data_IF_664128007926
#
_entry.id   IF_664128007926
#
_cell.length_a   1.000
_cell.length_b   1.000
_cell.length_c   1.000
_cell.angle_alpha   90.00
_cell.angle_beta   90.00
_cell.angle_gamma   90.00
#
_symmetry.space_group_name_H-M   'P 1'
#
loop_
_entity.id
_entity.type
_entity.pdbx_description
1 polymer ?
#
# COMPACT_ATOMS: atom_id res chain seq x y z
N UNK A 1 36.86 -1.68 -13.84
CA UNK A 1 36.65 -2.27 -12.07
C UNK A 1 35.70 -1.71 -10.89
N UNK A 2 34.64 -2.45 -10.82
CA UNK A 2 33.74 -1.50 -9.69
C UNK A 2 34.59 -1.39 -7.83
N UNK A 3 34.91 -0.29 -7.76
CA UNK A 3 35.33 0.19 -6.16
C UNK A 3 34.32 -0.82 -5.05
N UNK A 4 34.83 -1.37 -4.03
CA UNK A 4 34.35 -1.80 -3.39
C UNK A 4 34.09 -0.87 -2.18
N UNK A 5 32.40 -0.76 -2.03
CA UNK A 5 31.77 -0.02 -1.32
C UNK A 5 31.47 -0.24 -0.14
N UNK A 6 32.26 -0.02 1.31
CA UNK A 6 31.28 -0.05 2.64
C UNK A 6 31.71 0.89 3.66
N UNK A 7 30.68 0.50 4.46
CA UNK A 7 30.15 0.74 5.67
C UNK A 7 29.87 0.26 7.22
N UNK A 8 30.72 0.55 8.35
CA UNK A 8 30.53 0.16 9.16
C UNK A 8 28.63 -0.06 10.13
N UNK A 9 28.37 -1.14 10.39
CA UNK A 9 27.03 -0.99 10.75
C UNK A 9 26.43 -0.17 11.91
N UNK A 10 25.24 0.74 12.22
CA UNK A 10 25.59 1.75 12.81
C UNK A 10 24.85 1.44 14.24
N UNK A 11 23.99 -0.13 14.32
CA UNK A 11 23.47 -0.31 15.52
C UNK A 11 22.53 0.40 15.98
N UNK A 12 21.87 1.42 15.34
CA UNK A 12 20.60 1.85 15.23
C UNK A 12 19.31 1.57 14.94
N UNK A 13 18.46 1.44 16.04
CA UNK A 13 16.84 0.87 15.49
C UNK A 13 16.60 1.35 14.27
N UNK A 14 15.89 0.62 13.54
CA UNK A 14 15.01 1.28 12.68
C UNK A 14 13.55 1.15 12.20
N UNK A 15 12.94 2.27 12.33
CA UNK A 15 11.45 2.55 12.03
C UNK A 15 10.85 0.90 11.89
N UNK A 16 9.96 0.62 12.56
CA UNK A 16 9.19 -0.36 13.41
C UNK A 16 8.14 -0.99 12.64
N UNK A 17 7.69 -1.74 12.13
CA UNK A 17 6.74 -2.17 10.99
C UNK A 17 5.92 -3.72 12.35
N UNK A 18 5.14 -3.38 12.73
CA UNK A 18 4.37 -4.05 13.54
C UNK A 18 3.23 -4.82 13.36
N UNK A 19 2.88 -6.40 13.48
CA UNK A 19 2.06 -7.18 13.17
C UNK A 19 1.23 -7.51 14.35
N UNK A 20 0.06 -6.95 14.52
CA UNK A 20 -0.84 -7.59 15.10
C UNK A 20 -1.77 -8.68 14.60
N UNK A 21 -1.45 -9.94 15.38
CA UNK A 21 -2.21 -10.74 14.95
C UNK A 21 -3.34 -11.62 15.69
N UNK A 22 -4.73 -12.37 15.44
CA UNK A 22 -5.12 -13.09 16.34
C UNK A 22 -6.64 -13.05 15.84
N UNK A 23 -7.37 -13.98 16.52
CA UNK A 23 -8.71 -14.16 16.22
C UNK A 23 -10.13 -12.92 16.17
N UNK A 24 -11.08 -13.12 15.57
CA UNK A 24 -12.00 -12.38 15.97
C UNK A 24 -12.43 -12.15 17.22
N UNK A 25 -12.39 -10.28 17.26
CA UNK A 25 -12.44 -9.60 18.29
C UNK A 25 -11.49 -9.85 19.64
N UNK A 26 -10.52 -10.18 19.44
CA UNK A 26 -9.16 -10.32 19.91
C UNK A 26 -8.50 -9.08 20.64
N UNK A 27 -8.83 -7.67 19.94
CA UNK A 27 -8.60 -6.60 19.89
C UNK A 27 -7.55 -5.93 19.23
N UNK A 28 -7.37 -6.49 18.40
CA UNK A 28 -6.01 -5.51 17.51
C UNK A 28 -6.41 -4.37 16.82
N UNK A 29 -7.23 -4.00 16.51
CA UNK A 29 -7.58 -2.52 16.19
C UNK A 29 -7.82 -1.76 17.01
N UNK A 30 -8.53 -1.92 17.96
CA UNK A 30 -8.74 -1.74 19.88
C UNK A 30 -7.43 -1.07 20.29
N UNK A 31 -6.51 -1.61 20.03
CA UNK A 31 -4.46 -1.69 20.59
C UNK A 31 -3.93 -0.83 19.87
N UNK A 32 -4.37 -1.12 18.17
CA UNK A 32 -3.91 0.45 17.17
C UNK A 32 -4.96 1.82 17.70
N UNK A 33 -6.06 1.82 17.74
CA UNK A 33 -6.38 2.77 18.06
C UNK A 33 -6.12 3.65 19.57
N UNK A 34 -6.02 2.56 20.75
CA UNK A 34 -5.27 2.81 22.13
C UNK A 34 -3.71 3.81 21.33
N UNK A 35 -3.47 2.97 21.02
CA UNK A 35 -1.91 3.40 20.91
C UNK A 35 -1.96 5.05 20.08
N UNK A 36 -3.20 5.33 19.68
CA UNK A 36 -2.90 6.54 18.43
C UNK A 36 -3.57 8.10 19.82
N UNK A 37 -3.29 7.76 20.83
CA UNK A 37 -3.55 8.33 22.53
C UNK A 37 -2.35 9.03 22.49
N UNK A 38 -0.99 8.06 22.22
CA UNK A 38 0.15 8.20 22.91
C UNK A 38 1.03 9.51 22.76
N UNK A 39 1.88 10.35 23.46
CA UNK A 39 2.25 11.83 23.08
C UNK A 39 3.86 11.46 22.63
N UNK A 40 4.28 10.38 22.72
CA UNK A 40 5.33 9.92 21.87
C UNK A 40 5.52 9.97 20.40
N UNK A 41 4.12 10.20 19.71
CA UNK A 41 3.67 10.58 18.27
C UNK A 41 3.21 11.55 17.70
N UNK A 42 3.45 11.53 16.28
CA UNK A 42 2.26 12.56 15.64
C UNK A 42 1.49 11.89 14.91
N UNK A 43 1.00 12.79 13.85
CA UNK A 43 -0.57 12.65 13.51
C UNK A 43 -0.13 10.80 12.93
N UNK A 44 -1.81 10.08 13.01
CA UNK A 44 -1.72 8.58 12.50
C UNK A 44 -2.33 8.87 11.64
N UNK A 45 -2.46 7.98 10.22
CA UNK A 45 -2.77 7.79 9.34
C UNK A 45 -3.81 6.58 9.31
N UNK A 46 -4.80 6.19 9.40
CA UNK A 46 -5.47 4.40 9.01
C UNK A 46 -6.04 4.40 7.60
N UNK A 47 -5.72 3.53 7.74
CA UNK A 47 -6.32 2.75 5.97
C UNK A 47 -7.22 1.84 6.33
N UNK A 48 -8.16 1.24 6.44
CA UNK A 48 -9.34 0.52 6.75
C UNK A 48 -9.35 0.26 5.45
N UNK A 49 -9.23 -1.17 5.28
CA UNK A 49 -9.24 -2.44 4.02
C UNK A 49 -10.27 -3.45 4.39
N UNK A 50 -11.72 -2.74 4.58
CA UNK A 50 -12.86 -3.80 4.56
C UNK A 50 -13.16 -4.31 6.21
N UNK A 51 -12.56 -4.10 7.33
CA UNK A 51 -13.07 -4.19 8.81
C UNK A 51 -14.41 -3.35 8.99
N UNK A 52 -13.83 -1.91 8.87
CA UNK A 52 -15.31 -1.27 8.97
C UNK A 52 -15.21 -0.62 10.14
N UNK A 53 -14.25 -0.48 11.26
CA UNK A 53 -13.86 -0.32 12.74
C UNK A 53 -13.39 0.90 12.91
N UNK A 54 -12.64 1.97 12.00
CA UNK A 54 -12.18 2.63 12.18
C UNK A 54 -12.71 3.94 12.84
N UNK A 55 -13.93 4.72 12.05
CA UNK A 55 -15.11 5.42 12.72
C UNK A 55 -15.35 5.12 14.09
N UNK A 56 -15.70 3.94 14.28
CA UNK A 56 -16.02 3.18 15.94
C UNK A 56 -14.96 3.68 17.10
N UNK A 57 -13.95 3.52 16.50
CA UNK A 57 -12.79 3.53 17.81
C UNK A 57 -12.45 5.00 18.08
N UNK A 58 -12.70 6.10 17.10
CA UNK A 58 -12.66 7.22 17.60
C UNK A 58 -13.18 7.89 18.59
N UNK A 59 -13.91 6.88 19.37
CA UNK A 59 -14.75 7.13 20.77
C UNK A 59 -14.00 6.12 21.82
N UNK A 60 -12.49 5.79 21.34
CA UNK A 60 -11.46 5.71 22.78
C UNK A 60 -10.81 7.20 22.99
N UNK A 61 -11.21 7.20 24.32
CA UNK A 61 -10.57 8.71 25.32
C UNK A 61 -9.33 8.98 24.67
N UNK A 62 -8.90 10.06 24.09
CA UNK A 62 -8.09 10.28 23.85
C UNK A 62 -6.88 9.96 21.88
N UNK A 63 -8.22 9.07 21.52
CA UNK A 63 -7.46 8.27 19.87
C UNK A 63 -7.74 9.96 19.07
N UNK A 64 -6.36 9.56 17.83
CA UNK A 64 -6.26 10.79 17.61
C UNK A 64 -5.61 10.62 16.01
N UNK A 65 -6.12 10.37 15.39
CA UNK A 65 -6.19 9.51 13.85
C UNK A 65 -6.81 10.17 12.92
N UNK A 66 -6.97 10.22 11.33
CA UNK A 66 -7.49 10.62 10.37
C UNK A 66 -7.67 8.97 9.87
N UNK A 67 -8.78 8.78 9.25
CA UNK A 67 -8.79 7.71 8.12
C UNK A 67 -8.65 7.75 6.56
N UNK A 68 -7.99 6.83 5.99
CA UNK A 68 -7.54 7.62 4.39
C UNK A 68 -8.29 6.94 3.71
N UNK A 69 -9.27 7.66 3.17
CA UNK A 69 -10.61 7.29 2.49
C UNK A 69 -10.15 6.77 1.16
N UNK A 70 -10.13 6.20 0.49
CA UNK A 70 -9.74 5.54 -0.50
C UNK A 70 -11.03 4.60 -1.35
N UNK A 71 -11.36 4.44 -2.85
CA UNK A 71 -12.27 3.67 -3.88
C UNK A 71 -12.32 2.11 -3.62
N UNK A 72 -11.49 1.73 -3.13
CA UNK A 72 -11.24 0.32 -3.32
C UNK A 72 -10.64 -0.64 -4.23
N UNK A 73 -9.93 0.19 -5.13
CA UNK A 73 -9.07 -0.02 -5.98
C UNK A 73 -7.76 -0.07 -5.23
N UNK A 74 -6.78 -1.15 -5.90
CA UNK A 74 -5.63 -1.45 -5.85
C UNK A 74 -4.33 -0.24 -5.82
N UNK A 75 -4.70 0.61 -7.16
CA UNK A 75 -4.17 1.88 -7.53
C UNK A 75 -4.22 2.44 -6.60
N UNK A 76 -5.18 3.13 -6.27
CA UNK A 76 -6.18 4.14 -5.05
C UNK A 76 -5.56 3.68 -3.50
N UNK A 77 -5.66 2.17 -3.04
CA UNK A 77 -4.59 1.97 -2.11
C UNK A 77 -3.13 2.50 -2.03
N UNK A 78 -2.63 2.22 -3.12
CA UNK A 78 -1.22 2.05 -3.14
C UNK A 78 -0.98 3.69 -3.39
N UNK A 79 -1.89 4.66 -4.17
CA UNK A 79 -1.31 5.86 -4.11
C UNK A 79 -1.66 6.62 -2.69
N UNK A 80 -2.61 6.11 -2.02
CA UNK A 80 -2.98 6.54 -0.12
C UNK A 80 -1.46 5.98 0.36
N UNK A 81 -1.21 5.03 0.64
CA UNK A 81 0.02 4.46 0.98
C UNK A 81 1.29 5.70 0.81
N UNK A 82 1.75 5.57 -0.39
CA UNK A 82 2.13 6.67 -1.14
C UNK A 82 2.47 7.74 -0.51
N UNK A 83 0.94 9.11 -0.75
CA UNK A 83 1.32 10.10 -0.17
C UNK A 83 1.20 10.09 1.01
N UNK A 84 0.71 9.26 2.09
CA UNK A 84 1.24 8.86 3.94
C UNK A 84 2.55 8.90 4.10
N UNK A 85 3.66 8.21 3.04
CA UNK A 85 4.78 7.76 3.32
C UNK A 85 5.61 9.28 2.78
N UNK A 86 5.28 10.25 1.56
CA UNK A 86 5.42 11.16 1.64
C UNK A 86 5.39 12.29 2.71
N UNK A 87 3.93 12.49 3.46
CA UNK A 87 3.71 12.93 3.99
C UNK A 87 4.64 12.75 5.58
N UNK A 88 4.94 11.69 6.02
CA UNK A 88 5.59 11.11 7.10
C UNK A 88 7.58 11.29 6.64
N UNK A 89 7.66 11.50 5.17
CA UNK A 89 9.14 12.22 5.27
C UNK A 89 9.16 13.52 5.13
N UNK A 90 7.96 14.47 5.11
CA UNK A 90 8.35 15.53 5.58
C UNK A 90 8.48 15.97 7.34
N UNK A 91 8.19 14.59 8.18
CA UNK A 91 7.58 15.52 9.27
C UNK A 91 8.90 15.20 9.92
N UNK A 92 9.09 16.03 11.29
CA UNK A 92 10.83 16.39 11.42
C UNK A 92 10.11 15.94 13.36
N UNK A 93 9.14 16.38 13.64
CA UNK A 93 9.07 16.32 15.60
C UNK A 93 9.11 14.99 15.65
N UNK A 94 7.90 14.70 15.87
CA UNK A 94 7.41 13.11 16.14
C UNK A 94 6.97 11.97 14.94
N UNK A 95 6.91 11.08 15.17
CA UNK A 95 7.13 10.14 14.41
C UNK A 95 5.65 9.77 13.47
N UNK A 96 5.05 9.72 12.48
CA UNK A 96 4.14 9.71 12.24
C UNK A 96 3.83 7.99 11.76
N UNK A 97 2.37 7.91 11.93
CA UNK A 97 1.97 6.23 11.98
C UNK A 97 1.25 5.86 11.24
N UNK A 98 1.48 4.87 10.34
CA UNK A 98 0.48 4.50 9.57
C UNK A 98 0.00 3.09 10.26
N UNK A 99 -1.48 2.89 10.01
CA UNK A 99 -2.47 1.65 10.77
C UNK A 99 -2.67 1.27 9.09
N UNK A 100 -2.74 0.13 9.11
CA UNK A 100 -3.47 -0.34 8.00
C UNK A 100 -3.98 -1.88 8.31
N UNK A 101 -5.65 -1.84 8.60
CA UNK A 101 -6.47 -2.78 9.08
C UNK A 101 -7.82 -3.07 8.01
N UNK A 102 -7.33 -4.45 7.37
CA UNK A 102 -6.11 -5.48 7.88
C UNK A 102 -5.53 -5.62 6.18
N UNK A 103 -4.31 -6.65 6.37
CA UNK A 103 -3.69 -7.52 5.13
C UNK A 103 -4.14 -8.42 5.65
N UNK A 104 -5.28 -9.19 6.44
CA UNK A 104 -6.05 -10.50 5.48
C UNK A 104 -6.94 -10.14 4.52
N UNK A 105 -7.60 -8.67 4.27
CA UNK A 105 -8.35 -8.07 3.64
C UNK A 105 -7.84 -7.55 2.20
N UNK A 106 -5.87 -6.70 2.35
CA UNK A 106 -5.27 -6.67 1.40
C UNK A 106 -5.23 -8.08 0.43
N UNK A 107 -4.85 -9.32 1.42
CA UNK A 107 -4.42 -10.34 0.03
C UNK A 107 -5.84 -10.80 0.37
N UNK A 108 -6.99 -10.80 0.55
CA UNK A 108 -8.21 -11.32 -0.22
C UNK A 108 -8.87 -10.70 -1.57
N UNK A 109 -8.12 -9.06 -1.55
CA UNK A 109 -8.30 -7.99 -2.55
C UNK A 109 -7.89 -8.36 -3.65
N UNK A 110 -6.55 -8.91 -3.59
CA UNK A 110 -5.79 -9.56 -4.49
C UNK A 110 -5.99 -10.98 -4.76
N UNK A 111 -6.15 -11.60 -4.18
CA UNK A 111 -6.82 -12.89 -4.44
C UNK A 111 -8.16 -12.74 -5.27
N UNK A 112 -9.51 -12.01 -5.02
CA UNK A 112 -9.98 -11.51 -5.43
C UNK A 112 -9.70 -10.67 -7.25
N UNK A 113 -9.13 -10.08 -6.98
CA UNK A 113 -8.22 -9.11 -8.66
C UNK A 113 -7.87 -10.48 -9.33
N UNK A 114 -6.82 -11.78 -9.20
CA UNK A 114 -6.58 -13.04 -9.59
C UNK A 114 -7.69 -13.60 -10.82
N UNK A 115 -9.01 -13.46 -9.74
CA UNK A 115 -10.09 -14.61 -9.81
C UNK A 115 -10.75 -13.96 -11.24
N UNK A 116 -11.44 -12.54 -11.00
CA UNK A 116 -11.97 -11.11 -11.66
C UNK A 116 -11.09 -11.15 -12.97
N UNK A 117 -9.68 -11.34 -13.43
CA UNK A 117 -9.17 -11.16 -14.07
C UNK A 117 -9.04 -12.55 -15.02
N UNK A 118 -9.00 -13.49 -14.16
CA UNK A 118 -8.96 -15.19 -15.02
C UNK A 118 -10.24 -14.93 -15.68
N UNK A 119 -11.80 -14.66 -15.43
CA UNK A 119 -12.94 -14.47 -15.80
C UNK A 119 -13.03 -13.84 -16.71
N UNK A 120 -12.11 -12.42 -17.04
CA UNK A 120 -12.35 -11.84 -17.76
C UNK A 120 -11.17 -12.46 -19.50
N UNK A 121 -10.66 -13.08 -18.98
CA UNK A 121 -9.15 -13.54 -20.00
C UNK A 121 -10.62 -13.89 -21.07
N UNK A 122 -9.31 -14.49 -22.13
CA UNK A 122 -10.65 -14.90 -23.64
C UNK A 122 -11.13 -16.51 -23.79
N UNK A 123 -10.09 -17.13 -22.52
CA UNK A 123 -10.34 -18.40 -21.89
C UNK A 123 -11.88 -18.29 -21.05
N UNK A 124 -11.11 -17.34 -20.61
CA UNK A 124 -12.85 -17.55 -19.29
C UNK A 124 -13.84 -17.09 -19.62
N UNK A 125 -14.00 -16.08 -20.38
CA UNK A 125 -15.39 -15.84 -20.84
C UNK A 125 -15.88 -17.13 -22.08
N UNK A 126 -14.97 -17.67 -22.71
CA UNK A 126 -15.35 -18.69 -23.74
C UNK A 126 -16.12 -19.95 -22.27
N UNK A 127 -15.16 -19.89 -21.41
CA UNK A 127 -15.88 -21.09 -20.77
C UNK A 127 -17.28 -20.72 -19.77
N UNK A 128 -17.25 -19.54 -19.57
CA UNK A 128 -18.67 -18.71 -18.79
C UNK A 128 -19.20 -18.79 -19.68
N UNK A 129 -19.51 -18.97 -21.40
CA UNK A 129 -19.99 -18.69 -22.03
C UNK A 129 -20.85 -20.07 -22.20
N UNK A 130 -20.11 -21.06 -22.26
CA UNK A 130 -20.72 -22.34 -22.45
C UNK A 130 -21.43 -23.04 -21.07
N UNK A 131 -21.00 -22.17 -19.79
CA UNK A 131 -21.15 -22.91 -18.10
C UNK A 131 -21.29 -21.27 -17.54
N UNK A 132 -22.20 -20.85 -17.19
CA UNK A 132 -22.05 -19.95 -16.43
C UNK A 132 -21.23 -20.09 -15.18
N UNK A 133 -21.85 -21.55 -14.61
CA UNK A 133 -21.21 -21.93 -12.97
C UNK A 133 -19.51 -22.26 -13.29
N UNK A 134 -19.10 -22.62 -14.96
CA UNK A 134 -17.95 -23.31 -14.87
C UNK A 134 -16.64 -22.66 -13.82
N UNK A 135 -16.12 -22.94 -13.10
CA UNK A 135 -14.98 -22.62 -12.52
C UNK A 135 -13.49 -22.14 -13.04
N UNK A 136 -13.26 -21.09 -13.36
CA UNK A 136 -12.15 -20.28 -14.29
C UNK A 136 -11.24 -19.98 -12.69
N UNK A 137 -9.97 -20.99 -13.12
CA UNK A 137 -8.72 -20.74 -12.04
C UNK A 137 -8.00 -20.06 -13.01
N UNK A 138 -7.67 -19.05 -12.17
CA UNK A 138 -6.27 -17.80 -12.15
C UNK A 138 -5.51 -18.87 -12.44
N UNK A 139 -4.40 -18.59 -13.84
CA UNK A 139 -2.91 -18.96 -14.30
C UNK A 139 -1.92 -18.30 -13.16
N UNK A 140 -0.91 -18.99 -13.27
CA UNK A 140 0.41 -18.57 -12.79
C UNK A 140 0.82 -17.33 -12.63
N UNK A 141 0.99 -16.62 -14.03
CA UNK A 141 1.19 -15.13 -13.97
C UNK A 141 0.36 -14.45 -13.07
N UNK A 142 -1.23 -14.20 -13.18
CA UNK A 142 -1.59 -13.46 -12.18
C UNK A 142 -1.12 -13.74 -10.94
N UNK A 143 -0.97 -14.58 -10.67
CA UNK A 143 -0.68 -14.91 -8.99
C UNK A 143 0.84 -14.20 -9.05
N UNK A 144 1.34 -14.29 -9.82
CA UNK A 144 2.83 -13.42 -10.32
C UNK A 144 2.62 -12.28 -9.59
N UNK A 145 1.71 -11.89 -10.44
CA UNK A 145 1.55 -10.06 -10.60
C UNK A 145 0.85 -9.86 -9.24
N UNK A 146 -0.17 -10.71 -8.83
CA UNK A 146 -0.45 -10.18 -7.36
C UNK A 146 0.19 -10.41 -6.14
N UNK A 147 1.38 -11.21 -6.28
CA UNK A 147 2.74 -11.31 -5.62
C UNK A 147 3.58 -9.88 -5.78
N UNK A 148 3.60 -9.26 -6.82
CA UNK A 148 4.59 -8.47 -7.38
C UNK A 148 3.65 -7.22 -6.52
N UNK A 149 2.53 -7.64 -6.53
CA UNK A 149 1.73 -6.46 -5.70
C UNK A 149 1.69 -6.34 -4.27
N UNK A 150 1.75 -7.07 -3.82
CA UNK A 150 1.63 -7.85 -2.21
C UNK A 150 3.20 -6.77 -2.09
N UNK A 151 4.26 -7.49 -2.78
CA UNK A 151 5.27 -7.11 -2.45
C UNK A 151 5.82 -5.73 -2.39
N UNK A 152 5.26 -5.27 -3.74
CA UNK A 152 6.16 -3.37 -3.87
C UNK A 152 4.82 -2.84 -2.33
N UNK A 153 3.65 -3.03 -2.12
CA UNK A 153 3.47 -2.65 -0.72
C UNK A 153 4.00 -2.72 0.42
N UNK A 154 4.10 -4.27 1.23
CA UNK A 154 5.75 -4.46 1.51
C UNK A 154 6.82 -3.84 1.72
N UNK A 155 7.48 -3.29 0.61
CA UNK A 155 8.66 -2.36 0.06
C UNK A 155 8.14 -1.11 0.45
N UNK A 156 6.93 -0.43 0.20
CA UNK A 156 6.46 0.75 1.07
C UNK A 156 6.65 0.72 2.32
N UNK A 157 5.60 -0.24 3.09
CA UNK A 157 6.01 -0.31 4.18
C UNK A 157 7.29 -0.71 5.81
N UNK A 158 7.94 -1.54 5.00
CA UNK A 158 9.54 -1.68 5.00
C UNK A 158 10.40 -0.46 5.25
N UNK A 159 10.19 0.82 4.28
CA UNK A 159 10.84 1.77 3.88
C UNK A 159 9.98 2.94 4.57
N UNK A 160 9.29 2.80 4.81
CA UNK A 160 8.43 3.72 5.50
C UNK A 160 8.98 4.97 6.94
N UNK A 161 9.08 6.13 6.84
CA UNK A 161 9.51 6.99 7.88
C UNK A 161 8.95 7.23 8.96
N UNK A 162 8.81 6.02 9.31
CA UNK A 162 8.12 6.59 10.59
C UNK A 162 7.27 4.90 11.06
N UNK A 163 6.53 4.75 11.79
CA UNK A 163 6.01 3.57 12.70
C UNK A 163 4.60 2.93 11.75
N UNK A 164 4.85 1.65 11.26
CA UNK A 164 3.98 1.22 10.77
C UNK A 164 3.16 0.34 11.51
N UNK A 165 2.08 0.02 11.50
CA UNK A 165 0.98 -1.55 12.45
C UNK A 165 0.29 -1.74 11.49
N UNK A 166 0.43 -3.22 11.64
CA UNK A 166 -0.34 -3.59 10.39
C UNK A 166 -1.44 -5.01 11.46
N UNK A 167 -2.91 -5.32 10.91
CA UNK A 167 -3.40 -5.92 11.59
C UNK A 167 -3.80 -7.32 10.84
N UNK A 168 -3.83 -8.32 11.35
CA UNK A 168 -4.36 -9.53 10.44
C UNK A 168 -5.23 -10.59 10.97
N UNK A 169 -5.99 -11.35 11.02
CA UNK A 169 -6.35 -12.47 11.35
C UNK A 169 -5.85 -13.81 11.44
N UNK A 170 -5.86 -14.25 12.68
CA UNK A 170 -4.94 -15.27 12.61
C UNK A 170 -5.83 -16.47 13.09
N UNK A 171 -5.03 -18.08 13.13
CA UNK A 171 -5.74 -19.19 13.41
C UNK A 171 -4.69 -19.75 13.82
N UNK A 172 -5.36 -20.77 14.50
CA UNK A 172 -4.66 -22.19 15.01
C UNK A 172 -5.23 -23.66 14.24
N UNK A 173 -4.01 -24.14 13.44
CA UNK A 173 -3.60 -24.86 12.79
C UNK A 173 -3.47 -26.30 13.45
N UNK A 174 -3.24 -27.33 12.92
CA UNK A 174 -2.91 -28.68 12.69
C UNK A 174 -1.72 -28.63 12.94
N UNK A 175 -0.60 -28.86 13.26
CA UNK A 175 0.87 -28.93 12.80
C UNK A 175 0.50 -30.21 12.17
N UNK A 176 1.82 -30.25 10.66
CA UNK A 176 2.08 -31.19 10.02
C UNK A 176 2.97 -31.91 10.34
N UNK A 177 3.24 -33.14 10.05
CA UNK A 177 4.72 -33.92 10.08
C UNK A 177 5.19 -33.77 8.34
N UNK A 178 6.23 -34.48 8.72
CA UNK A 178 7.21 -34.74 7.41
C UNK A 178 6.75 -34.93 6.05
N UNK A 179 5.36 -35.90 6.21
CA UNK A 179 4.79 -36.25 5.31
C UNK A 179 3.38 -35.66 4.74
N UNK A 180 3.04 -34.40 5.39
CA UNK A 180 2.11 -33.38 5.39
C UNK A 180 1.04 -34.15 5.80
N UNK A 181 0.76 -34.80 7.36
CA UNK A 181 0.31 -35.28 8.10
C UNK A 181 -0.49 -34.58 9.64
N UNK A 182 -1.54 -34.27 9.98
CA UNK A 182 -1.70 -34.04 11.03
C UNK A 182 -1.04 -34.51 12.41
N UNK A 183 -0.44 -33.88 12.69
CA UNK A 183 0.59 -34.23 14.51
C UNK A 183 -0.85 -34.23 15.53
N UNK A 184 -1.33 -35.47 16.06
CA UNK A 184 -2.11 -35.56 17.24
C UNK A 184 -2.04 -34.34 18.53
N UNK A 185 -2.91 -33.65 18.72
CA UNK A 185 -2.65 -32.54 19.72
C UNK A 185 -1.48 -31.53 19.13
N UNK A 186 -0.78 -31.69 18.05
CA UNK A 186 0.12 -30.55 18.31
C UNK A 186 -0.53 -29.47 16.89
N UNK A 187 -0.91 -27.79 17.31
CA UNK A 187 -1.14 -26.79 16.57
C UNK A 187 -0.23 -25.78 16.44
N UNK A 188 -0.03 -25.21 15.23
CA UNK A 188 0.77 -24.17 14.98
C UNK A 188 -0.21 -23.00 14.64
N UNK A 189 0.57 -21.73 15.29
CA UNK A 189 -0.32 -20.44 14.69
C UNK A 189 -0.01 -20.01 13.63
N UNK A 190 -0.81 -20.07 12.70
CA UNK A 190 -0.84 -18.93 10.86
C UNK A 190 -1.72 -17.78 10.78
N UNK A 191 -0.81 -16.96 10.17
CA UNK A 191 -1.44 -15.60 9.98
C UNK A 191 -2.35 -16.25 8.74
N UNK A 192 -3.42 -15.52 8.78
CA UNK A 192 -4.17 -14.77 6.89
C UNK A 192 -4.09 -13.96 6.61
N UNK A 193 -2.71 -14.31 5.35
CA UNK A 193 -2.15 -12.93 5.14
C UNK A 193 -1.66 -13.75 3.91
N UNK A 194 -0.96 -12.76 3.35
CA UNK A 194 0.49 -13.64 2.38
C UNK A 194 1.20 -14.07 3.51
N UNK A 195 1.70 -14.88 2.62
CA UNK A 195 2.45 -16.19 3.59
C UNK A 195 4.23 -15.65 4.45
N UNK A 196 4.55 -14.59 3.13
CA UNK A 196 5.59 -14.05 3.96
C UNK A 196 5.53 -13.02 4.69
N UNK A 197 4.46 -12.12 4.98
CA UNK A 197 3.75 -11.10 5.85
C UNK A 197 4.77 -11.26 7.34
N UNK A 198 4.35 -12.34 7.62
CA UNK A 198 5.85 -12.56 9.29
C UNK A 198 6.98 -12.60 9.16
N UNK A 199 7.36 -12.71 7.87
CA UNK A 199 9.09 -12.79 8.00
C UNK A 199 9.38 -10.79 7.82
N UNK A 200 8.92 -10.11 7.33
CA UNK A 200 9.19 -8.93 6.89
C UNK A 200 9.11 -7.67 7.65
N UNK A 201 7.95 -8.38 8.86
CA UNK A 201 7.63 -7.30 10.45
C UNK A 201 8.78 -7.32 11.31
N UNK A 202 8.87 -6.35 11.88
CA UNK A 202 9.70 -5.92 13.12
C UNK A 202 9.49 -6.89 14.47
N UNK A 203 8.18 -6.86 14.37
CA UNK A 203 7.35 -7.75 15.53
C UNK A 203 6.26 -8.44 15.28
N UNK A 204 6.09 -9.65 15.56
CA UNK A 204 4.50 -9.89 15.36
C UNK A 204 4.35 -10.42 16.95
N UNK A 205 2.89 -9.97 16.87
CA UNK A 205 2.43 -10.07 18.38
C UNK A 205 0.75 -11.00 18.22
N UNK A 206 0.50 -11.81 18.90
CA UNK A 206 -0.45 -12.36 18.83
C UNK A 206 -1.48 -12.32 20.25
N UNK A 207 -2.85 -11.62 19.99
CA UNK A 207 -3.30 -11.20 20.44
C UNK A 207 -4.74 -12.20 20.98
N UNK A 208 -5.07 -12.58 21.80
CA UNK A 208 -6.14 -13.33 22.42
C UNK A 208 -6.98 -13.15 23.32
N UNK A 209 -8.59 -13.62 23.04
CA UNK A 209 -9.21 -12.92 24.06
C UNK A 209 -9.04 -13.50 25.59
N UNK A 210 -8.58 -14.99 25.47
CA UNK A 210 -8.42 -16.03 26.69
C UNK A 210 -7.20 -16.26 27.15
N UNK A 211 -6.15 -15.42 26.89
CA UNK A 211 -5.01 -15.64 27.09
C UNK A 211 -4.13 -14.17 27.44
N UNK A 212 -3.40 -13.48 27.87
CA UNK A 212 -2.47 -12.52 27.44
C UNK A 212 -1.58 -12.50 26.32
N UNK A 213 -1.56 -11.34 25.74
CA UNK A 213 -1.16 -11.16 24.41
C UNK A 213 0.62 -11.78 24.31
N UNK A 214 0.70 -12.12 23.45
CA UNK A 214 2.29 -13.02 23.13
C UNK A 214 2.83 -12.71 22.23
N UNK A 215 4.29 -12.32 22.38
CA UNK A 215 5.11 -11.71 21.15
C UNK A 215 5.99 -12.82 20.63
N UNK A 216 4.97 -12.97 19.45
CA UNK A 216 5.58 -14.50 18.69
C UNK A 216 6.63 -14.32 17.96
N UNK A 217 7.45 -13.05 17.34
CA UNK A 217 8.81 -13.26 17.31
C UNK A 217 9.35 -11.54 17.14
N UNK A 218 10.25 -11.64 17.29
CA UNK A 218 10.65 -10.19 17.14
C UNK A 218 12.39 -10.28 16.10
N UNK A 219 12.41 -9.08 15.09
CA UNK A 219 13.49 -8.68 15.04
C UNK A 219 14.52 -7.67 15.80
N UNK A 220 15.08 -7.67 16.88
CA UNK A 220 15.57 -6.76 17.92
C UNK A 220 16.48 -7.41 18.33
N UNK A 221 17.95 -6.87 18.87
CA UNK A 221 18.60 -7.15 19.81
C UNK A 221 18.60 -6.62 21.37
N UNK A 222 17.23 -5.73 21.22
CA UNK A 222 16.89 -5.03 22.49
C UNK A 222 15.58 -6.04 23.20
N UNK A 223 15.12 -6.39 22.66
CA UNK A 223 13.83 -7.50 23.44
C UNK A 223 14.10 -8.17 24.10
N UNK A 224 15.54 -8.49 24.80
CA UNK A 224 15.78 -9.80 25.58
C UNK A 224 15.60 -11.11 24.94
N UNK A 225 14.71 -10.95 23.69
CA UNK A 225 14.66 -12.11 23.22
C UNK A 225 15.42 -12.75 21.97
N UNK A 226 16.32 -13.69 22.34
CA UNK A 226 17.35 -14.50 21.15
C UNK A 226 16.56 -15.03 19.86
N UNK A 227 16.43 -14.49 18.88
CA UNK A 227 15.91 -15.21 17.54
C UNK A 227 16.58 -16.95 17.25
N UNK A 228 15.52 -17.48 17.09
CA UNK A 228 15.65 -19.06 16.77
C UNK A 228 15.63 -19.87 17.95
N UNK A 229 15.94 -19.47 19.42
CA UNK A 229 16.72 -19.88 20.69
C UNK A 229 14.87 -20.14 21.54
N UNK A 230 14.84 -18.63 21.77
CA UNK A 230 13.71 -18.41 22.57
C UNK A 230 12.17 -18.20 22.01
N UNK A 231 11.45 -19.39 23.43
CA UNK A 231 10.17 -19.58 22.68
C UNK A 231 9.14 -17.99 22.72
N UNK A 232 7.93 -18.31 21.84
CA UNK A 232 7.12 -16.96 22.10
C UNK A 232 6.88 -16.54 23.42
N UNK A 233 6.76 -15.49 24.12
CA UNK A 233 6.99 -15.13 25.01
C UNK A 233 5.20 -13.80 25.21
N UNK A 234 4.51 -14.46 26.90
CA UNK A 234 3.60 -14.05 27.29
C UNK A 234 4.01 -12.47 27.66
N UNK A 235 3.09 -11.43 27.14
CA UNK A 235 3.13 -10.07 27.56
C UNK A 235 2.08 -9.18 28.63
N UNK A 236 1.84 -9.90 29.65
CA UNK A 236 0.65 -9.34 30.15
C UNK A 236 0.41 -7.71 30.17
N UNK A 237 1.20 -6.73 29.97
CA UNK A 237 1.36 -5.44 29.68
C UNK A 237 1.21 -5.13 28.75
N UNK A 238 1.26 -5.57 27.63
CA UNK A 238 1.27 -5.27 26.18
C UNK A 238 0.80 -4.24 26.03
N UNK A 239 1.34 -2.77 25.59
CA UNK A 239 0.66 -1.74 24.63
C UNK A 239 1.49 -1.72 23.62
N UNK A 240 1.58 -1.12 22.29
CA UNK A 240 2.03 -0.96 21.24
C UNK A 240 2.95 0.32 21.94
N UNK A 241 2.74 0.89 22.98
CA UNK A 241 3.58 2.24 23.19
C UNK A 241 5.14 1.47 23.75
N UNK A 242 4.77 0.55 25.23
CA UNK A 242 5.86 -0.58 25.72
C UNK A 242 6.26 -1.19 24.67
N UNK A 243 5.58 -1.80 23.77
CA UNK A 243 6.40 -2.26 22.34
C UNK A 243 7.72 -1.86 21.84
N UNK A 244 7.56 -0.70 21.26
CA UNK A 244 8.17 0.00 20.07
C UNK A 244 8.69 0.90 21.40
N UNK A 245 8.93 1.83 21.99
CA UNK A 245 9.23 2.30 22.74
C UNK A 245 10.30 1.98 24.07
N UNK A 246 9.65 1.04 24.31
CA UNK A 246 10.46 0.35 25.67
C UNK A 246 11.23 -0.96 25.24
N UNK A 247 10.65 -1.94 24.69
CA UNK A 247 11.26 -3.07 24.02
C UNK A 247 11.94 -3.07 23.48
N UNK A 248 11.36 -2.34 21.58
CA UNK A 248 12.59 -2.59 20.75
C UNK A 248 13.51 -1.23 20.92
N UNK A 249 13.24 -0.14 21.99
CA UNK A 249 13.98 0.50 21.99
C UNK A 249 14.00 1.65 20.94
N UNK A 250 13.05 1.95 19.80
CA UNK A 250 13.02 2.84 18.88
C UNK A 250 12.83 4.38 19.43
N UNK A 251 13.83 5.05 18.66
CA UNK A 251 14.11 6.66 19.57
C UNK A 251 13.91 6.88 18.19
N UNK A 252 12.78 8.32 18.51
CA UNK A 252 12.56 9.02 16.98
C UNK A 252 13.66 9.86 16.84
N UNK A 253 14.15 10.10 17.57
CA UNK A 253 15.62 11.00 17.46
C UNK A 253 16.71 10.75 16.44
N UNK A 254 16.86 8.66 16.36
CA UNK A 254 17.82 8.06 15.78
C UNK A 254 17.56 7.28 14.75
N UNK A 255 16.09 7.13 14.96
CA UNK A 255 15.40 5.40 14.06
C UNK A 255 15.64 6.57 12.88
N UNK A 256 16.06 5.33 11.86
CA UNK A 256 16.38 4.93 10.40
C UNK A 256 15.64 4.60 9.54
N UNK A 257 15.59 4.93 8.50
CA UNK A 257 14.46 4.17 7.11
C UNK A 257 15.34 3.04 6.69
N UNK A 258 14.81 2.09 7.17
CA UNK A 258 15.69 0.50 5.82
C UNK A 258 16.09 0.78 5.18
N UNK A 259 17.48 0.43 4.49
CA UNK A 259 18.22 -0.22 3.57
C UNK A 259 17.15 -1.00 2.73
N UNK A 260 16.30 -0.96 2.12
CA UNK A 260 16.03 -2.06 1.14
C UNK A 260 15.99 -1.37 -0.25
N UNK A 261 16.71 -2.55 -0.65
CA UNK A 261 17.18 -2.76 -2.27
C UNK A 261 15.91 -2.73 -3.19
N UNK A 262 15.84 -1.83 -3.82
CA UNK A 262 15.09 -1.90 -5.00
C UNK A 262 15.47 -3.10 -6.06
N UNK A 263 14.34 -3.27 -7.05
CA UNK A 263 15.26 -3.79 -8.63
C UNK A 263 16.40 -3.66 -8.79
N UNK A 264 17.41 -3.95 -9.21
CA UNK A 264 18.67 -3.05 -9.98
C UNK A 264 18.14 -2.07 -10.87
N UNK A 265 18.79 -0.92 -10.85
CA UNK A 265 18.45 0.39 -12.02
C UNK A 265 18.63 -0.32 -13.30
N UNK A 266 19.92 -1.51 -13.54
CA UNK A 266 19.82 -1.68 -14.72
C UNK A 266 18.89 -2.67 -15.75
N UNK A 267 17.87 -2.78 -14.64
CA UNK A 267 16.72 -3.77 -14.95
C UNK A 267 15.57 -2.55 -15.16
N UNK A 268 15.58 -1.67 -15.05
CA UNK A 268 14.71 -0.58 -15.67
C UNK A 268 14.74 -0.16 -17.11
N UNK A 269 13.28 -0.45 -17.17
CA UNK A 269 13.60 -0.06 -19.39
C UNK A 269 13.07 1.75 -19.14
N UNK A 270 13.89 2.03 -20.04
CA UNK A 270 14.23 3.69 -20.23
C UNK A 270 12.83 3.91 -20.55
N UNK A 271 12.05 4.99 -20.57
CA UNK A 271 10.99 5.07 -21.18
C UNK A 271 11.07 6.19 -22.56
N UNK A 272 10.57 5.77 -23.30
CA UNK A 272 10.86 6.21 -24.81
C UNK A 272 10.58 7.80 -25.17
N UNK A 273 11.66 8.03 -25.42
CA UNK A 273 11.86 9.79 -25.76
C UNK A 273 10.65 10.29 -26.73
N UNK A 274 10.01 9.39 -27.26
CA UNK A 274 8.59 9.86 -28.18
C UNK A 274 7.56 9.97 -27.71
N UNK A 275 7.32 8.38 -26.28
CA UNK A 275 6.41 8.82 -25.31
C UNK A 275 6.54 10.20 -24.46
N UNK A 276 7.67 10.40 -24.30
CA UNK A 276 7.67 11.55 -23.13
C UNK A 276 7.53 13.05 -24.12
N UNK A 277 7.88 13.09 -25.43
CA UNK A 277 7.74 14.35 -26.26
C UNK A 277 6.03 14.41 -26.39
N UNK A 278 5.75 13.12 -26.69
CA UNK A 278 4.11 13.47 -26.55
C UNK A 278 3.06 13.51 -25.62
N UNK A 279 3.50 13.30 -24.59
CA UNK A 279 3.19 13.39 -22.97
C UNK A 279 3.28 15.20 -23.22
N UNK A 280 4.50 15.78 -23.10
CA UNK A 280 4.54 16.88 -23.03
C UNK A 280 4.21 18.00 -23.88
N UNK A 281 3.22 17.49 -25.16
CA UNK A 281 2.87 17.83 -26.02
C UNK A 281 1.30 18.41 -26.46
N UNK A 282 1.21 17.15 -24.77
CA UNK A 282 -0.37 17.29 -24.30
C UNK A 282 -1.13 15.84 -25.68
N UNK A 283 -2.14 15.79 -24.56
CA UNK A 283 -2.83 14.73 -24.74
C UNK A 283 -4.38 14.39 -24.33
N UNK A 284 -5.13 14.07 -25.52
CA UNK A 284 -6.30 14.18 -25.63
C UNK A 284 -6.60 12.87 -24.14
N UNK A 285 -8.09 13.19 -23.79
CA UNK A 285 -8.46 12.57 -22.33
C UNK A 285 -8.11 11.21 -22.67
N UNK A 286 -8.75 9.97 -23.73
CA UNK A 286 -8.05 9.12 -23.70
C UNK A 286 -6.66 8.49 -24.04
N UNK A 287 -5.75 9.21 -24.08
CA UNK A 287 -4.80 9.24 -24.42
C UNK A 287 -4.03 9.44 -23.00
N UNK A 288 -4.61 10.25 -21.91
CA UNK A 288 -4.67 9.92 -20.75
C UNK A 288 -4.31 8.71 -20.11
N UNK A 289 -5.52 8.45 -19.82
CA UNK A 289 -6.32 6.91 -19.63
C UNK A 289 -4.75 6.24 -20.17
N UNK A 290 -4.58 5.97 -21.56
CA UNK A 290 -3.98 5.06 -21.77
C UNK A 290 -2.12 5.30 -21.14
N UNK A 291 -1.88 6.69 -21.11
CA UNK A 291 -0.87 7.18 -20.73
C UNK A 291 -0.34 6.69 -19.33
N UNK A 292 -1.87 6.66 -18.49
CA UNK A 292 -1.46 6.44 -17.11
C UNK A 292 -1.42 4.75 -16.59
N UNK A 293 -2.37 4.05 -17.62
CA UNK A 293 -2.34 2.26 -17.89
C UNK A 293 -0.85 1.85 -18.45
N UNK A 294 0.08 3.04 -18.90
CA UNK A 294 1.36 2.43 -19.47
C UNK A 294 2.77 2.62 -18.29
N UNK A 295 2.10 3.70 -17.53
CA UNK A 295 3.17 4.30 -16.39
C UNK A 295 2.95 3.26 -15.25
N UNK A 296 1.86 2.95 -15.06
CA UNK A 296 1.25 2.05 -14.04
C UNK A 296 1.94 0.46 -14.06
N UNK A 297 2.81 0.56 -14.91
CA UNK A 297 3.32 -0.99 -15.61
C UNK A 297 4.15 -0.82 -16.10
N UNK A 298 4.83 0.08 -16.49
CA UNK A 298 6.32 0.28 -17.25
C UNK A 298 7.63 0.00 -15.84
N UNK A 299 8.55 -0.55 -15.58
CA UNK A 299 9.40 -0.92 -14.36
C UNK A 299 10.88 0.17 -15.08
N UNK A 300 10.29 1.47 -14.60
CA UNK A 300 11.02 2.66 -15.28
C UNK A 300 11.69 3.34 -13.77
N UNK A 301 12.41 4.01 -14.09
CA UNK A 301 13.01 5.31 -13.10
C UNK A 301 10.99 5.82 -12.13
N UNK A 302 11.17 5.52 -11.33
CA UNK A 302 10.55 6.51 -10.25
C UNK A 302 10.02 7.59 -10.46
N UNK A 303 11.43 8.65 -10.11
CA UNK A 303 11.09 9.92 -9.97
C UNK A 303 10.64 10.30 -11.28
N UNK A 304 10.82 9.73 -12.56
CA UNK A 304 10.63 10.21 -13.85
C UNK A 304 9.39 9.67 -14.69
N UNK A 305 8.79 8.46 -14.11
CA UNK A 305 7.53 7.89 -13.98
C UNK A 305 7.11 9.18 -12.88
N UNK A 306 6.89 9.50 -11.92
CA UNK A 306 6.43 10.73 -11.41
C UNK A 306 6.10 11.72 -11.72
N UNK A 307 6.94 12.41 -12.46
CA UNK A 307 7.25 13.21 -13.14
C UNK A 307 6.17 13.29 -14.17
N UNK A 308 6.04 12.65 -14.93
CA UNK A 308 5.18 12.32 -16.59
C UNK A 308 3.74 11.61 -15.96
N UNK A 309 3.51 11.20 -15.28
CA UNK A 309 2.46 11.18 -14.36
C UNK A 309 1.19 12.45 -13.54
N UNK A 310 2.26 13.46 -13.28
CA UNK A 310 1.76 14.55 -12.99
C UNK A 310 1.38 15.26 -13.99
N UNK A 311 2.26 15.11 -15.54
CA UNK A 311 2.42 16.03 -16.40
C UNK A 311 0.74 15.36 -17.03
N UNK A 312 1.05 14.11 -17.24
CA UNK A 312 -0.27 13.39 -17.69
C UNK A 312 -1.75 13.68 -16.87
N UNK A 313 -1.86 14.11 -15.89
CA UNK A 313 -2.84 14.59 -15.25
C UNK A 313 -3.20 15.73 -15.13
N UNK A 314 -2.23 17.00 -15.34
CA UNK A 314 -2.58 18.00 -15.56
C UNK A 314 -2.94 18.15 -17.28
N UNK A 315 -2.88 17.60 -18.22
CA UNK A 315 -3.50 17.40 -19.80
C UNK A 315 -4.64 16.64 -19.08
N UNK A 316 -5.17 16.19 -18.25
CA UNK A 316 -6.27 15.55 -18.04
C UNK A 316 -7.31 16.29 -17.63
N UNK A 317 -7.01 17.46 -17.13
CA UNK A 317 -7.75 18.54 -16.22
C UNK A 317 -7.81 19.75 -16.89
N UNK A 318 -6.57 19.98 -17.81
CA UNK A 318 -6.68 20.68 -18.84
C UNK A 318 -8.09 20.71 -19.66
N UNK A 319 -7.79 19.38 -20.55
CA UNK A 319 -8.87 18.28 -21.39
C UNK A 319 -10.19 18.54 -20.99
N UNK A 320 -10.44 18.39 -19.75
CA UNK A 320 -11.39 18.27 -18.84
C UNK A 320 -12.31 19.76 -18.62
N UNK A 321 -11.28 20.67 -18.31
CA UNK A 321 -11.74 22.46 -18.22
C UNK A 321 -12.10 22.67 -19.62
N UNK A 322 -11.30 22.36 -20.99
CA UNK A 322 -11.91 22.78 -22.33
C UNK A 322 -13.40 22.03 -22.87
N UNK A 323 -13.59 20.90 -22.14
CA UNK A 323 -14.55 20.35 -22.94
C UNK A 323 -15.70 21.02 -22.21
N UNK A 324 -15.70 20.81 -20.92
CA UNK A 324 -17.15 22.43 -20.05
C UNK A 324 -16.75 23.73 -20.75
N UNK A 325 -15.37 24.60 -20.77
CA UNK A 325 -16.12 25.73 -21.78
C UNK A 325 -16.79 25.56 -22.94
N UNK A 326 -16.09 24.60 -23.70
CA UNK A 326 -17.39 24.38 -25.12
C UNK A 326 -18.78 24.09 -24.94
N UNK A 327 -18.89 23.18 -23.72
CA UNK A 327 -20.09 22.81 -23.63
C UNK A 327 -20.85 23.97 -23.27
N UNK A 328 -20.46 25.21 -22.40
CA UNK A 328 -21.02 26.32 -21.74
C UNK A 328 -21.20 27.60 -22.96
N UNK A 329 -20.38 27.39 -23.90
CA UNK A 329 -20.86 28.50 -25.01
C UNK A 329 -20.20 27.44 -26.13
N UNK A 330 -21.59 26.79 -26.96
CA UNK A 330 -21.47 26.17 -27.87
C UNK A 330 -21.39 27.56 -29.08
N UNK A 331 -21.82 28.69 -29.31
CA UNK A 331 -21.90 29.87 -29.88
C UNK A 331 -20.43 30.77 -30.48
N UNK A 332 -19.34 29.89 -29.76
CA UNK A 332 -19.06 31.87 -29.71
C UNK A 332 -17.87 31.34 -31.16
N UNK A 333 -17.87 30.14 -31.94
CA UNK A 333 -17.19 29.99 -32.91
C UNK A 333 -17.65 30.51 -34.49
N UNK A 334 -19.18 30.42 -34.21
CA UNK A 334 -20.68 30.45 -34.91
C UNK A 334 -20.06 32.65 -34.93
N UNK A 335 -19.93 33.01 -33.98
CA UNK A 335 -19.88 34.61 -33.58
C UNK A 335 -18.70 35.34 -34.40
N UNK A 336 -17.38 34.74 -34.07
CA UNK A 336 -16.30 35.09 -35.28
C UNK A 336 -16.60 34.75 -36.52
N UNK A 337 -17.03 34.06 -36.60
CA UNK A 337 -17.40 33.68 -38.51
C UNK A 337 -18.11 34.79 -38.82
N UNK A 338 -19.21 35.01 -38.24
CA UNK A 338 -20.05 36.10 -38.92
C UNK A 338 -19.43 37.08 -38.89
N UNK A 339 -19.05 37.67 -37.30
CA UNK A 339 -18.32 39.28 -37.52
C UNK A 339 -16.97 38.97 -38.86
N UNK A 340 -16.29 38.15 -39.06
CA UNK A 340 -15.23 38.19 -40.52
C UNK A 340 -15.79 38.35 -41.65
N UNK A 341 -17.28 37.52 -42.23
CA UNK A 341 -17.85 37.46 -43.33
C UNK A 341 -18.64 39.02 -43.24
N UNK A 342 -19.31 40.20 -42.70
CA UNK A 342 -19.65 41.10 -41.92
C UNK A 342 -18.61 42.30 -42.26
N UNK A 343 -17.20 42.12 -41.62
CA UNK A 343 -16.34 42.93 -42.24
C UNK A 343 -15.52 42.75 -43.45
N UNK A 344 -15.88 41.51 -43.48
CA UNK A 344 -14.73 41.31 -45.05
C UNK A 344 -15.94 41.98 -46.43
N UNK A 345 -17.58 41.78 -46.20
CA UNK A 345 -18.43 42.80 -47.11
C UNK A 345 -18.30 43.91 -47.41
N UNK A 346 -17.94 44.66 -46.33
CA UNK A 346 -17.93 46.47 -46.23
C UNK A 346 -16.67 46.94 -46.83
N UNK A 347 -15.42 45.84 -46.78
CA UNK A 347 -14.51 46.19 -48.03
C UNK A 347 -14.42 45.99 -49.19
N UNK A 348 -15.42 45.49 -49.91
CA UNK A 348 -15.52 45.53 -51.11
C UNK A 348 -16.73 46.32 -51.66
N UNK A 349 -17.20 47.10 -51.11
CA UNK A 349 -17.89 48.28 -51.07
C UNK A 349 -18.17 49.45 -51.39
N UNK A 350 -16.29 49.97 -50.96
CA UNK A 350 -15.74 51.38 -51.19
C UNK A 350 -15.07 51.35 -52.17
#
# INVERSE_FOLDING_TARGET
>A
MTALRVRPPTGVVPWPLILLEGPEKSGKSFAAAEFTACDRIGQTYWLDIGEGAADEYAAIPGANYLVVEHDGSWADIIGQVEAVRDEAAKTTDKPVVLVIDSMTAEWNLLKDWTSQRARQSKAGKKALAADPDAEVKPGMNLWNDANGRHQHLMHLLMTFPGIVIVTARGKEVASLDDNGRPIPGSKEHKVDAHKDLAFDVTAWVSLNRDTSPMVRGVRSVHSGLRPGVDKPKLAPQFSLEWLIFDVLKCDPATAHVRDHVETDPSDRVQIPESFEAKVRAGLTVEECHKAHAYLDKVNADPEKVAELRAVVQRNLEESARENVMAAIDPDHDAAQTTLADELGAQEKAS
#
